data_IF_417652066202
#
_entry.id   IF_417652066202
#
_cell.length_a   1.000
_cell.length_b   1.000
_cell.length_c   1.000
_cell.angle_alpha   90.00
_cell.angle_beta   90.00
_cell.angle_gamma   90.00
#
_symmetry.space_group_name_H-M   'P 1'
#
loop_
_entity.id
_entity.type
_entity.pdbx_description
1 polymer ?
#
# COMPACT_ATOMS: atom_id res chain seq x y z
N UNK A 1 14.95 -9.28 33.77
CA UNK A 1 14.19 -9.49 32.21
C UNK A 1 12.66 -8.86 32.07
N UNK A 2 12.18 -8.27 31.07
CA UNK A 2 11.01 -8.01 30.40
C UNK A 2 10.22 -9.16 30.45
N UNK A 3 9.05 -8.57 30.61
CA UNK A 3 8.15 -9.41 31.17
C UNK A 3 6.99 -9.47 30.00
N UNK A 4 6.49 -10.71 29.74
CA UNK A 4 5.81 -11.11 28.87
C UNK A 4 7.14 -11.57 27.22
N UNK A 5 8.17 -11.75 27.48
CA UNK A 5 8.92 -12.09 26.51
C UNK A 5 9.22 -13.28 26.65
N UNK A 6 9.53 -14.10 25.75
CA UNK A 6 10.07 -15.76 25.91
C UNK A 6 11.43 -15.96 26.09
N UNK A 7 11.99 -17.14 26.68
CA UNK A 7 12.87 -17.63 26.97
C UNK A 7 14.15 -17.20 26.45
N UNK A 8 14.67 -16.91 25.14
CA UNK A 8 15.72 -16.26 23.95
C UNK A 8 15.74 -14.94 25.07
N UNK A 9 15.32 -14.54 25.32
CA UNK A 9 15.81 -13.48 26.53
C UNK A 9 16.61 -13.43 27.26
N UNK A 10 16.80 -14.85 27.79
CA UNK A 10 17.98 -15.29 29.13
C UNK A 10 19.01 -14.86 27.99
N UNK A 11 19.54 -15.32 27.18
CA UNK A 11 20.50 -15.40 26.49
C UNK A 11 20.94 -14.31 25.29
N UNK A 12 19.83 -13.61 24.74
CA UNK A 12 20.06 -12.53 23.83
C UNK A 12 19.95 -11.04 24.53
N UNK A 13 19.90 -11.35 26.00
CA UNK A 13 20.11 -9.77 26.59
C UNK A 13 21.16 -9.26 27.22
N UNK A 14 22.22 -11.15 27.53
CA UNK A 14 23.47 -10.41 28.11
C UNK A 14 23.84 -10.65 26.77
N UNK A 15 24.26 -11.28 25.91
CA UNK A 15 24.13 -11.42 24.15
C UNK A 15 24.70 -9.69 23.94
N UNK A 16 23.60 -8.87 23.73
CA UNK A 16 23.84 -7.71 23.20
C UNK A 16 24.63 -6.91 24.13
N UNK A 17 24.16 -6.90 25.10
CA UNK A 17 25.49 -6.44 26.31
C UNK A 17 27.13 -6.23 26.00
N UNK A 18 26.62 -7.76 25.64
CA UNK A 18 28.28 -7.93 25.57
C UNK A 18 29.00 -7.68 24.35
N UNK A 19 27.97 -7.66 23.72
CA UNK A 19 28.69 -7.07 22.02
C UNK A 19 28.69 -5.56 22.24
N UNK A 20 27.71 -4.79 22.90
CA UNK A 20 28.09 -3.35 23.02
C UNK A 20 29.40 -3.23 23.64
N UNK A 21 29.81 -4.11 24.89
CA UNK A 21 30.92 -3.55 25.68
C UNK A 21 32.13 -3.98 24.41
N UNK A 22 32.06 -5.05 23.94
CA UNK A 22 33.45 -5.51 22.72
C UNK A 22 33.34 -4.49 21.74
N UNK A 23 32.18 -3.90 21.58
CA UNK A 23 32.13 -3.08 20.27
C UNK A 23 33.24 -1.43 20.64
N UNK A 24 32.78 -1.62 22.17
CA UNK A 24 33.49 -0.39 22.44
C UNK A 24 34.82 -0.95 23.13
N UNK A 25 35.85 -1.32 23.21
CA UNK A 25 37.04 -1.89 23.83
C UNK A 25 37.49 -2.27 22.39
N UNK A 26 36.49 -2.20 20.85
CA UNK A 26 37.47 -1.79 19.69
C UNK A 26 37.45 -0.73 19.32
N UNK A 27 37.58 0.33 19.95
CA UNK A 27 37.28 1.68 19.56
C UNK A 27 35.95 2.34 18.98
N UNK A 28 35.03 1.57 18.79
CA UNK A 28 34.40 1.64 17.48
C UNK A 28 33.19 2.31 17.99
N UNK A 29 32.39 3.73 17.35
CA UNK A 29 31.33 4.06 17.57
C UNK A 29 30.27 3.48 18.17
N UNK A 30 29.53 4.00 19.30
CA UNK A 30 28.48 2.92 20.37
C UNK A 30 26.86 3.39 19.81
N UNK A 31 27.36 4.09 18.46
CA UNK A 31 25.76 4.61 18.08
C UNK A 31 24.96 3.28 16.96
N UNK A 32 24.20 3.10 17.43
CA UNK A 32 23.33 1.90 17.08
C UNK A 32 21.72 2.84 16.78
N UNK A 33 21.08 2.88 16.05
CA UNK A 33 19.71 3.32 15.76
C UNK A 33 18.58 3.77 17.01
N UNK A 34 18.66 2.23 17.92
CA UNK A 34 17.49 2.82 18.97
C UNK A 34 18.42 3.81 20.28
N UNK A 35 19.78 3.75 20.40
CA UNK A 35 19.96 5.15 20.83
C UNK A 35 20.06 6.35 20.45
N UNK A 36 20.42 6.83 18.86
CA UNK A 36 20.23 7.92 18.04
C UNK A 36 18.98 8.25 17.98
N UNK A 37 17.80 7.33 18.03
CA UNK A 37 16.38 8.13 17.67
C UNK A 37 15.83 8.72 18.61
N UNK A 38 16.13 8.95 20.02
CA UNK A 38 15.67 9.16 21.08
C UNK A 38 16.24 10.79 21.17
N UNK A 39 17.54 10.25 20.83
CA UNK A 39 18.46 11.59 20.86
C UNK A 39 18.22 12.86 19.77
N UNK A 40 17.67 12.41 18.83
CA UNK A 40 17.64 13.03 17.18
C UNK A 40 16.10 13.55 17.80
N UNK A 41 14.91 12.91 17.78
CA UNK A 41 13.90 13.49 18.71
C UNK A 41 14.22 14.48 19.15
N UNK A 42 14.68 14.59 20.70
CA UNK A 42 14.90 15.04 21.65
C UNK A 42 15.33 16.73 21.13
N UNK A 43 16.48 15.98 20.64
CA UNK A 43 17.18 17.73 19.99
C UNK A 43 16.12 18.49 19.31
N UNK A 44 15.82 17.44 17.70
CA UNK A 44 15.15 18.52 17.09
C UNK A 44 13.51 19.24 17.59
N UNK A 45 12.90 18.45 18.63
CA UNK A 45 11.54 19.05 19.43
C UNK A 45 12.30 20.47 20.23
N UNK A 46 13.29 19.82 20.91
CA UNK A 46 14.24 21.19 22.24
C UNK A 46 14.16 22.58 20.86
N UNK A 47 15.16 21.94 19.76
CA UNK A 47 15.60 23.11 18.85
C UNK A 47 14.54 24.32 18.33
N UNK A 48 14.72 25.44 19.10
CA UNK A 48 14.12 26.61 18.59
C UNK A 48 14.42 27.20 16.98
N UNK A 49 15.58 26.44 16.12
CA UNK A 49 16.18 27.26 15.21
C UNK A 49 16.25 25.58 14.42
N UNK A 50 16.05 26.11 13.17
CA UNK A 50 16.92 24.80 11.95
C UNK A 50 17.56 24.32 12.09
N UNK A 51 18.19 23.30 12.23
CA UNK A 51 19.36 22.79 12.32
C UNK A 51 20.62 22.50 11.04
N UNK A 52 21.48 23.24 11.16
CA UNK A 52 22.58 23.61 9.70
C UNK A 52 22.62 22.02 9.12
N UNK A 53 22.59 22.14 7.52
CA UNK A 53 22.56 21.05 6.88
C UNK A 53 21.82 20.27 6.40
N UNK A 54 20.03 20.10 7.32
CA UNK A 54 19.23 19.80 6.37
C UNK A 54 18.54 20.49 5.19
N UNK A 55 17.79 19.38 4.26
CA UNK A 55 17.81 19.99 3.15
C UNK A 55 16.20 20.72 3.34
N UNK A 56 15.80 21.75 2.55
CA UNK A 56 14.74 22.63 2.68
C UNK A 56 13.48 21.68 2.36
N UNK A 57 13.19 20.30 1.67
CA UNK A 57 12.07 19.38 1.61
C UNK A 57 12.47 18.48 1.59
N UNK A 58 11.55 17.37 1.60
CA UNK A 58 11.56 15.73 1.30
C UNK A 58 10.65 15.40 0.98
N UNK A 59 10.59 14.35 -0.32
CA UNK A 59 9.40 13.83 -0.91
C UNK A 59 9.55 12.20 -0.42
N UNK A 60 8.29 11.80 0.23
CA UNK A 60 8.27 10.43 0.41
C UNK A 60 7.62 9.56 -0.77
N UNK A 61 7.68 8.82 -1.55
CA UNK A 61 6.88 8.74 -2.41
C UNK A 61 6.17 6.83 -2.87
N UNK A 62 5.46 6.06 -2.95
CA UNK A 62 5.28 4.97 -3.19
C UNK A 62 6.08 3.81 -1.84
N UNK A 63 5.46 4.41 -0.28
CA UNK A 63 5.82 3.78 0.72
C UNK A 63 4.56 3.63 1.29
N UNK A 64 4.25 1.80 1.12
CA UNK A 64 2.86 1.65 1.85
C UNK A 64 3.16 1.53 3.44
N UNK A 65 4.37 1.89 3.80
CA UNK A 65 4.03 0.98 5.60
C UNK A 65 5.68 1.84 6.21
N UNK A 66 5.26 2.58 7.02
CA UNK A 66 6.85 2.92 7.96
C UNK A 66 7.41 2.73 9.42
N UNK A 67 7.85 2.48 9.81
CA UNK A 67 7.74 1.90 11.36
C UNK A 67 7.79 3.03 12.02
N UNK A 68 6.84 2.56 13.37
CA UNK A 68 6.39 3.95 14.10
C UNK A 68 7.72 5.05 14.78
N UNK A 69 8.74 4.62 14.61
CA UNK A 69 9.92 5.70 15.09
C UNK A 69 10.29 6.20 13.99
N UNK A 70 9.73 6.00 12.89
CA UNK A 70 10.30 6.79 11.92
C UNK A 70 9.33 7.76 11.36
N UNK A 71 7.87 7.47 11.58
CA UNK A 71 6.88 8.48 11.80
C UNK A 71 7.39 9.11 12.39
N UNK A 72 7.54 9.10 13.81
CA UNK A 72 8.53 10.22 15.19
C UNK A 72 9.20 10.90 14.70
N UNK A 73 9.96 10.30 13.91
CA UNK A 73 11.39 11.02 13.30
C UNK A 73 11.17 12.10 12.83
N UNK A 74 10.24 11.75 11.58
CA UNK A 74 9.53 12.18 10.58
C UNK A 74 8.92 13.29 11.55
N UNK A 75 8.19 13.42 11.96
CA UNK A 75 7.35 14.12 12.60
C UNK A 75 7.92 15.43 13.71
N UNK A 76 9.32 15.03 13.99
CA UNK A 76 10.24 15.69 14.52
C UNK A 76 11.06 16.92 13.56
N UNK A 77 11.21 16.31 12.66
CA UNK A 77 12.26 16.98 11.60
C UNK A 77 10.99 17.89 10.92
N UNK A 78 10.02 17.31 10.80
CA UNK A 78 8.81 17.99 10.31
C UNK A 78 8.63 19.68 10.36
N UNK A 79 8.92 19.65 11.94
CA UNK A 79 9.27 20.78 12.55
C UNK A 79 9.74 22.05 12.30
N UNK A 80 10.99 21.60 10.93
CA UNK A 80 12.01 22.23 10.82
C UNK A 80 12.19 22.49 9.10
N UNK A 81 11.31 21.31 8.69
CA UNK A 81 11.50 21.29 7.02
C UNK A 81 10.77 21.11 6.22
N UNK A 82 10.29 20.61 5.43
CA UNK A 82 8.76 20.45 4.73
C UNK A 82 8.83 18.99 4.12
N UNK A 83 7.82 18.38 4.82
CA UNK A 83 8.20 16.93 4.47
C UNK A 83 6.69 16.69 4.31
N UNK A 84 6.61 15.83 2.43
CA UNK A 84 5.49 15.36 1.68
C UNK A 84 5.83 14.53 1.69
N UNK A 85 4.42 13.77 2.71
CA UNK A 85 4.39 12.02 2.34
C UNK A 85 3.49 11.57 1.78
N UNK A 86 3.32 11.11 0.29
CA UNK A 86 3.25 10.40 -0.62
C UNK A 86 2.34 8.97 -0.50
N UNK A 87 1.17 8.88 -0.01
CA UNK A 87 0.69 7.84 0.49
C UNK A 87 -0.83 7.27 -0.31
N UNK A 88 -0.23 6.68 -1.30
CA UNK A 88 -1.13 6.10 -2.31
C UNK A 88 -2.72 5.27 -1.55
N UNK A 89 -3.65 5.98 -1.02
CA UNK A 89 -4.33 5.20 -0.19
C UNK A 89 -5.67 4.48 -1.01
N UNK A 90 -5.72 3.30 -0.63
CA UNK A 90 -6.91 2.79 -1.86
C UNK A 90 -8.38 2.89 -1.02
N UNK A 91 -8.58 3.90 -0.20
CA UNK A 91 -9.85 4.20 0.24
C UNK A 91 -10.09 5.21 0.95
N UNK A 92 -11.04 6.28 0.58
CA UNK A 92 -10.95 7.22 0.33
C UNK A 92 -11.62 7.90 2.17
N UNK A 93 -11.93 6.77 2.78
CA UNK A 93 -12.32 6.83 4.41
C UNK A 93 -11.50 6.39 4.90
N UNK A 94 -11.62 6.51 6.63
CA UNK A 94 -10.77 5.97 7.46
C UNK A 94 -11.33 4.12 7.75
N UNK A 95 -10.07 3.38 7.39
CA UNK A 95 -10.72 1.52 7.38
C UNK A 95 -9.67 1.17 8.61
N UNK A 96 -8.54 1.89 9.53
CA UNK A 96 -8.09 1.84 10.69
C UNK A 96 -8.98 1.04 12.17
N UNK A 97 -8.36 0.34 12.66
CA UNK A 97 -8.74 -0.13 14.16
C UNK A 97 -8.40 1.21 14.86
N UNK A 98 -9.41 0.43 16.16
CA UNK A 98 -9.63 2.04 17.00
C UNK A 98 -9.99 1.07 18.19
N UNK A 99 -8.90 1.44 19.13
CA UNK A 99 -9.15 0.98 20.41
C UNK A 99 -9.35 2.10 21.78
N UNK A 100 -9.75 2.81 21.52
CA UNK A 100 -9.75 3.75 22.69
C UNK A 100 -10.77 4.79 21.93
N UNK A 101 -12.10 4.64 22.40
CA UNK A 101 -13.41 5.80 22.46
C UNK A 101 -12.92 6.86 22.61
N UNK A 102 -12.11 7.34 23.20
CA UNK A 102 -11.73 9.02 23.89
C UNK A 102 -10.98 9.00 21.93
N UNK A 103 -10.09 7.79 21.58
CA UNK A 103 -9.20 8.35 20.37
C UNK A 103 -10.45 8.27 19.19
N UNK A 104 -11.08 7.67 19.12
CA UNK A 104 -12.76 7.53 18.15
C UNK A 104 -13.17 9.29 18.04
N UNK A 105 -13.37 10.09 19.36
CA UNK A 105 -13.94 11.06 19.48
C UNK A 105 -13.17 12.19 19.04
N UNK A 106 -11.35 11.67 18.99
CA UNK A 106 -10.54 12.73 18.24
C UNK A 106 -10.35 12.56 16.66
N UNK A 107 -10.56 11.40 16.41
CA UNK A 107 -10.80 10.91 14.96
C UNK A 107 -12.11 11.93 13.93
N UNK A 108 -13.10 11.72 14.92
CA UNK A 108 -14.84 11.96 14.55
C UNK A 108 -14.92 13.47 14.30
N UNK A 109 -14.00 14.50 14.70
CA UNK A 109 -13.76 15.90 14.64
C UNK A 109 -12.96 15.72 13.77
N UNK A 110 -11.88 15.09 13.23
CA UNK A 110 -10.94 15.61 11.75
C UNK A 110 -11.66 15.65 10.85
N UNK A 111 -11.31 16.97 10.21
CA UNK A 111 -11.60 16.87 8.68
C UNK A 111 -10.34 17.02 7.62
N UNK A 112 -10.63 16.64 6.79
CA UNK A 112 -9.54 16.64 5.86
C UNK A 112 -10.23 17.53 4.51
N UNK A 113 -8.97 18.84 4.23
CA UNK A 113 -8.96 19.62 3.29
C UNK A 113 -8.85 19.26 1.95
N UNK A 114 -9.74 19.36 0.87
CA UNK A 114 -9.73 18.54 -0.43
C UNK A 114 -8.43 19.59 -0.89
N UNK A 115 -7.50 18.53 -2.18
CA UNK A 115 -6.15 19.26 -2.69
C UNK A 115 -6.85 20.89 -3.45
N UNK A 116 -7.48 20.44 -4.45
CA UNK A 116 -8.32 21.37 -5.29
C UNK A 116 -9.19 22.18 -5.04
N UNK A 117 -10.21 22.20 -3.58
CA UNK A 117 -11.34 22.19 -3.66
C UNK A 117 -11.47 22.95 -1.80
N UNK A 118 -12.04 24.33 -1.69
CA UNK A 118 -12.15 24.19 -0.32
C UNK A 118 -12.92 23.87 0.21
N UNK A 119 -12.73 23.04 0.61
CA UNK A 119 -14.19 21.67 1.16
C UNK A 119 -13.47 21.19 2.07
N UNK A 120 -14.33 20.62 3.18
CA UNK A 120 -13.79 20.04 4.05
C UNK A 120 -14.50 18.55 3.89
N UNK A 121 -13.86 17.35 4.48
CA UNK A 121 -14.24 16.15 4.03
C UNK A 121 -14.53 15.54 5.54
N UNK A 122 -15.39 14.74 5.81
CA UNK A 122 -15.62 13.47 6.72
C UNK A 122 -14.57 12.39 6.69
N UNK A 123 -13.52 11.88 8.20
CA UNK A 123 -12.70 10.83 7.69
C UNK A 123 -13.68 9.89 7.75
N UNK A 124 -14.32 9.61 8.69
CA UNK A 124 -15.30 8.58 8.51
C UNK A 124 -16.71 8.80 7.43
N UNK A 125 -17.45 7.67 6.80
CA UNK A 125 -18.60 7.65 6.28
C UNK A 125 -19.61 7.87 6.12
N UNK A 126 -19.90 7.09 7.55
CA UNK A 126 -21.18 7.73 8.51
C UNK A 126 -20.62 7.72 9.77
N UNK A 127 -20.50 9.22 9.87
CA UNK A 127 -19.52 9.82 11.36
C UNK A 127 -20.89 9.50 12.10
N UNK A 128 -21.95 9.37 12.25
CA UNK A 128 -22.99 9.22 13.31
C UNK A 128 -23.03 7.90 13.74
N UNK A 129 -23.39 6.92 13.26
CA UNK A 129 -23.08 5.76 13.19
C UNK A 129 -21.55 5.09 13.29
N UNK A 130 -20.33 5.88 13.27
CA UNK A 130 -19.08 5.17 13.47
C UNK A 130 -18.89 4.67 14.58
N UNK A 131 -19.63 4.61 15.73
CA UNK A 131 -19.14 4.41 16.84
C UNK A 131 -19.42 2.90 16.82
N UNK A 132 -20.33 1.95 16.31
CA UNK A 132 -20.69 0.61 16.26
C UNK A 132 -20.35 -0.02 14.88
N UNK A 133 -19.09 0.87 14.39
CA UNK A 133 -18.46 0.23 13.07
C UNK A 133 -17.25 -0.93 14.29
N UNK A 134 -16.84 -0.41 15.38
CA UNK A 134 -15.90 -1.03 15.75
C UNK A 134 -16.71 -1.99 16.97
N UNK A 135 -16.05 -3.12 17.27
CA UNK A 135 -15.96 -4.27 17.64
C UNK A 135 -15.22 -4.24 19.32
N UNK A 136 -15.73 -5.28 20.41
CA UNK A 136 -15.25 -4.70 21.55
C UNK A 136 -13.41 -4.48 21.89
N UNK A 137 -12.74 -5.00 20.63
CA UNK A 137 -11.66 -5.57 20.58
C UNK A 137 -10.61 -4.11 19.53
N UNK A 138 -11.89 -3.24 19.16
CA UNK A 138 -11.17 -2.03 18.50
C UNK A 138 -11.17 -2.22 16.92
N UNK A 139 -11.58 -3.57 16.65
CA UNK A 139 -11.89 -3.96 15.39
C UNK A 139 -12.42 -3.31 14.65
N UNK A 140 -12.42 -2.61 12.96
CA UNK A 140 -13.35 -2.17 12.66
C UNK A 140 -14.24 -3.25 11.81
N UNK A 141 -15.50 -3.38 11.60
CA UNK A 141 -16.21 -4.00 10.47
C UNK A 141 -15.91 -2.94 8.92
N UNK A 142 -14.99 -3.55 8.24
CA UNK A 142 -14.26 -2.78 7.25
C UNK A 142 -15.32 -3.34 6.02
N UNK A 143 -16.19 -2.36 6.03
CA UNK A 143 -17.56 -2.36 5.01
C UNK A 143 -17.13 -3.35 3.63
N UNK A 144 -15.85 -3.08 2.96
CA UNK A 144 -15.38 -3.66 1.90
C UNK A 144 -14.53 -4.89 2.23
N UNK A 145 -14.99 -6.03 2.01
CA UNK A 145 -14.78 -7.55 2.40
C UNK A 145 -13.09 -7.98 1.89
N UNK A 146 -12.48 -7.32 0.82
CA UNK A 146 -11.38 -7.57 0.02
C UNK A 146 -10.64 -6.66 0.64
N UNK A 147 -10.49 -5.33 0.87
CA UNK A 147 -9.76 -4.52 1.91
C UNK A 147 -9.71 -4.70 3.50
N UNK A 148 -10.65 -5.58 3.88
CA UNK A 148 -10.73 -6.30 5.49
C UNK A 148 -9.88 -7.18 5.35
N UNK A 149 -9.67 -7.99 4.41
CA UNK A 149 -8.82 -9.68 4.09
C UNK A 149 -7.38 -9.04 3.99
N UNK A 150 -7.67 -7.95 2.78
CA UNK A 150 -5.55 -7.89 2.28
C UNK A 150 -5.34 -6.90 2.61
N UNK A 151 -6.02 -5.90 3.53
CA UNK A 151 -5.65 -4.63 3.68
C UNK A 151 -4.78 -4.25 5.08
N UNK A 152 -4.21 -5.38 5.83
CA UNK A 152 -4.08 -5.70 7.23
C UNK A 152 -2.37 -4.41 7.44
N UNK A 153 -1.58 -5.04 6.60
CA UNK A 153 -0.22 -3.59 6.89
C UNK A 153 -1.04 -2.40 6.25
N UNK A 154 -1.83 -1.45 5.61
CA UNK A 154 -2.29 -0.74 5.40
C UNK A 154 -2.89 -0.02 6.28
N UNK A 155 -4.08 -0.98 6.77
CA UNK A 155 -4.84 -0.73 8.07
C UNK A 155 -3.62 0.06 9.28
N UNK A 156 -3.00 -0.72 9.70
CA UNK A 156 -1.67 -0.55 10.53
C UNK A 156 -1.38 0.80 10.33
N UNK A 157 -0.64 0.97 8.99
CA UNK A 157 0.34 2.54 8.68
C UNK A 157 -1.47 3.93 8.73
N UNK A 158 -2.08 3.69 8.50
CA UNK A 158 -3.09 4.54 8.16
C UNK A 158 -3.78 5.27 9.97
N UNK A 159 -3.42 4.25 10.78
CA UNK A 159 -3.88 4.23 12.31
C UNK A 159 -2.90 4.99 12.78
N UNK A 160 -1.52 4.59 12.43
CA UNK A 160 0.22 5.40 12.54
C UNK A 160 0.01 6.77 11.72
N UNK A 161 -0.49 6.86 11.06
CA UNK A 161 -0.81 8.40 10.71
C UNK A 161 -1.97 8.91 10.96
N UNK A 162 -2.71 8.62 11.36
CA UNK A 162 -3.77 9.58 12.03
C UNK A 162 -3.60 9.62 13.49
N UNK A 163 -2.51 9.38 13.91
CA UNK A 163 -2.05 9.39 15.43
C UNK A 163 -0.88 10.54 15.55
N UNK A 164 -0.44 10.95 14.19
CA UNK A 164 0.63 12.27 14.10
C UNK A 164 -0.43 13.21 15.01
N UNK A 165 -0.07 13.89 15.30
CA UNK A 165 -0.57 15.26 16.02
C UNK A 165 -0.63 16.88 14.58
N UNK A 166 0.99 16.65 14.42
CA UNK A 166 1.54 17.71 13.78
C UNK A 166 1.33 17.17 12.11
N UNK A 167 0.21 16.78 11.24
CA UNK A 167 0.52 15.98 9.94
C UNK A 167 -0.75 17.16 9.46
N UNK A 168 -0.61 17.55 8.73
CA UNK A 168 -1.71 18.29 7.72
C UNK A 168 -2.10 17.39 6.77
N UNK A 169 -2.95 16.89 6.89
CA UNK A 169 -3.67 15.81 5.87
C UNK A 169 -4.03 16.07 5.09
N UNK A 170 -4.00 15.84 3.54
CA UNK A 170 -4.68 16.26 2.37
C UNK A 170 -5.49 15.28 1.57
N UNK A 171 -6.77 15.43 1.01
CA UNK A 171 -7.65 14.56 0.58
C UNK A 171 -7.11 14.84 -1.03
N UNK A 172 -6.51 13.67 -1.97
CA UNK A 172 -6.18 13.93 -3.58
C UNK A 172 -7.07 12.75 -3.97
N UNK A 173 -8.22 12.29 -3.36
CA UNK A 173 -8.59 10.66 -4.58
C UNK A 173 -9.45 10.98 -5.46
N UNK A 174 -9.04 10.57 -6.39
CA UNK A 174 -9.84 10.65 -7.86
C UNK A 174 -11.16 9.88 -7.76
N UNK A 175 -12.17 10.15 -8.17
CA UNK A 175 -13.36 9.37 -8.35
C UNK A 175 -12.59 8.16 -9.68
N UNK A 176 -13.56 6.39 -9.38
CA UNK A 176 -14.04 6.00 -10.48
C UNK A 176 -15.52 5.59 -10.56
N UNK A 177 -15.63 5.82 -11.76
CA UNK A 177 -16.86 5.59 -12.52
C UNK A 177 -17.05 4.31 -12.54
N UNK A 178 -17.77 3.55 -11.86
CA UNK A 178 -18.32 2.41 -11.86
C UNK A 178 -19.20 1.90 -13.56
N UNK A 179 -18.44 1.79 -14.31
CA UNK A 179 -18.76 1.30 -15.71
C UNK A 179 -18.61 -0.24 -16.17
N UNK A 180 -17.55 -0.67 -15.45
CA UNK A 180 -17.01 -2.31 -15.77
C UNK A 180 -16.47 -2.66 -14.65
N UNK A 181 -16.62 -4.15 -14.45
CA UNK A 181 -16.58 -4.97 -13.45
C UNK A 181 -15.39 -4.63 -12.64
N UNK A 182 -14.17 -4.10 -13.72
CA UNK A 182 -12.98 -3.26 -12.97
C UNK A 182 -13.06 -2.26 -11.90
N UNK A 183 -13.70 -1.54 -12.67
CA UNK A 183 -14.50 -0.28 -11.68
C UNK A 183 -15.33 0.14 -10.73
N UNK A 184 -16.30 -1.08 -10.77
CA UNK A 184 -17.20 -1.71 -10.06
C UNK A 184 -16.30 -1.83 -8.74
N UNK A 185 -15.24 -3.02 -8.66
CA UNK A 185 -14.42 -3.63 -7.43
C UNK A 185 -13.83 -2.05 -7.08
N UNK A 186 -13.21 -1.42 -7.96
CA UNK A 186 -12.55 -0.26 -7.39
C UNK A 186 -12.99 0.96 -6.66
N UNK A 187 -14.40 1.21 -6.74
CA UNK A 187 -15.55 1.98 -6.25
C UNK A 187 -15.78 1.55 -5.37
N UNK A 188 -15.98 -0.14 -5.04
CA UNK A 188 -16.10 -0.60 -4.03
C UNK A 188 -15.27 -0.31 -2.83
N UNK A 189 -14.14 -0.42 -3.29
CA UNK A 189 -12.82 -0.56 -2.27
C UNK A 189 -12.52 0.97 -1.95
N UNK A 190 -12.64 2.10 -2.66
CA UNK A 190 -12.92 3.55 -3.18
C UNK A 190 -13.33 4.42 -1.48
N UNK A 191 -14.70 3.66 -1.62
CA UNK A 191 -15.93 4.41 -0.93
C UNK A 191 -16.57 3.01 0.45
N UNK A 192 -15.81 2.47 0.06
CA UNK A 192 -15.43 1.43 1.60
C UNK A 192 -16.70 0.44 1.54
N UNK A 193 -17.68 0.35 0.23
CA UNK A 193 -18.49 -0.87 0.23
C UNK A 193 -18.42 -2.14 0.18
N UNK A 194 -19.30 -2.40 0.99
CA UNK A 194 -20.14 -3.68 0.65
C UNK A 194 -21.30 -4.07 -0.53
N UNK A 195 -20.69 -4.71 -1.03
CA UNK A 195 -21.81 -5.37 -2.31
C UNK A 195 -22.22 -6.26 -2.96
N UNK A 196 -21.66 -7.49 -1.76
CA UNK A 196 -21.49 -8.67 -1.92
C UNK A 196 -22.99 -9.20 -1.27
N UNK A 197 -23.62 -10.26 -1.75
CA UNK A 197 -25.32 -10.25 -1.42
C UNK A 197 -25.29 -12.35 -0.50
N UNK A 198 -25.40 -11.83 0.41
CA UNK A 198 -25.19 -12.82 1.21
C UNK A 198 -27.19 -13.61 1.13
N UNK A 199 -27.58 -13.70 0.80
CA UNK A 199 -28.97 -13.79 0.71
C UNK A 199 -29.47 -14.63 2.37
N UNK A 200 -29.71 -13.36 2.88
CA UNK A 200 -29.76 -13.67 4.86
C UNK A 200 -31.22 -14.04 4.56
N UNK A 201 -32.39 -13.35 3.97
CA UNK A 201 -33.90 -13.28 4.05
C UNK A 201 -34.11 -14.37 2.53
N UNK A 202 -35.40 -14.63 2.64
CA UNK A 202 -36.29 -15.27 1.58
C UNK A 202 -35.90 -14.12 0.37
N UNK A 203 -36.40 -13.04 0.84
CA UNK A 203 -36.91 -11.89 -0.03
C UNK A 203 -35.30 -11.91 -0.92
N UNK A 204 -34.28 -11.34 -0.39
CA UNK A 204 -33.16 -11.50 -0.90
C UNK A 204 -32.44 -12.26 -1.62
N UNK A 205 -32.60 -13.36 -1.12
CA UNK A 205 -32.32 -15.18 -1.63
C UNK A 205 -33.00 -15.27 -2.83
N UNK A 206 -34.33 -14.62 -3.32
CA UNK A 206 -35.10 -15.16 -4.59
C UNK A 206 -35.05 -14.36 -5.47
N UNK A 207 -34.56 -13.70 -5.30
CA UNK A 207 -33.84 -12.20 -6.28
C UNK A 207 -32.40 -12.43 -6.89
N UNK A 208 -31.80 -12.00 -7.78
CA UNK A 208 -30.39 -11.38 -8.41
C UNK A 208 -30.59 -10.39 -8.87
N UNK A 209 -31.80 -9.70 -8.98
CA UNK A 209 -31.76 -8.14 -9.96
C UNK A 209 -31.24 -6.84 -8.79
N UNK A 210 -31.11 -7.07 -7.75
CA UNK A 210 -30.16 -6.41 -6.49
C UNK A 210 -28.98 -6.20 -6.69
N UNK A 211 -28.06 -7.40 -7.39
CA UNK A 211 -27.03 -7.81 -7.98
C UNK A 211 -26.33 -6.38 -8.96
N UNK A 212 -25.71 -6.32 -9.38
CA UNK A 212 -25.02 -5.20 -10.54
C UNK A 212 -24.94 -6.13 -11.70
N UNK A 213 -25.39 -5.92 -12.94
CA UNK A 213 -26.05 -6.54 -13.94
C UNK A 213 -24.75 -6.04 -14.56
N UNK A 214 -24.02 -7.74 -14.91
CA UNK A 214 -22.89 -8.02 -15.68
C UNK A 214 -22.58 -7.94 -17.16
N UNK A 215 -22.30 -7.23 -17.99
CA UNK A 215 -22.05 -6.95 -19.26
C UNK A 215 -21.09 -8.09 -20.04
N UNK A 216 -22.00 -9.00 -20.85
CA UNK A 216 -20.86 -10.43 -21.29
C UNK A 216 -20.10 -9.85 -22.02
N UNK A 217 -19.59 -8.82 -22.58
CA UNK A 217 -18.29 -8.30 -23.20
C UNK A 217 -17.79 -7.55 -22.40
N UNK A 218 -18.10 -7.16 -21.03
CA UNK A 218 -16.48 -6.62 -19.74
C UNK A 218 -15.54 -7.42 -20.08
N UNK A 219 -14.07 -7.49 -20.14
CA UNK A 219 -13.33 -8.25 -20.42
C UNK A 219 -12.63 -7.36 -19.46
N UNK A 220 -13.05 -6.57 -18.68
CA UNK A 220 -11.72 -5.64 -17.57
C UNK A 220 -11.26 -6.69 -16.40
N UNK A 221 -11.28 -7.82 -16.19
CA UNK A 221 -11.12 -8.63 -15.27
C UNK A 221 -11.50 -10.40 -16.05
N UNK A 222 -10.76 -11.10 -15.60
CA UNK A 222 -10.60 -12.22 -16.67
C UNK A 222 -10.34 -13.32 -15.66
N UNK A 223 -9.93 -14.64 -15.70
CA UNK A 223 -10.10 -15.64 -14.86
C UNK A 223 -9.66 -16.89 -16.47
N UNK A 224 -8.19 -17.49 -16.15
CA UNK A 224 -7.49 -18.53 -17.00
C UNK A 224 -7.30 -19.54 -16.23
N UNK A 225 -7.66 -20.58 -16.69
CA UNK A 225 -6.97 -21.75 -16.12
C UNK A 225 -6.53 -22.48 -16.97
N UNK A 226 -4.94 -23.08 -16.80
CA UNK A 226 -4.42 -23.55 -18.12
C UNK A 226 -3.35 -24.71 -17.43
N UNK A 227 -3.21 -25.29 -18.63
CA UNK A 227 -2.72 -27.06 -17.60
C UNK A 227 -1.19 -27.24 -17.61
N UNK A 228 -0.50 -25.79 -17.62
CA UNK A 228 1.07 -25.58 -17.52
C UNK A 228 1.48 -24.47 -17.58
N UNK A 229 2.69 -24.14 -16.76
CA UNK A 229 3.37 -22.66 -17.23
C UNK A 229 3.31 -22.25 -18.88
N UNK A 230 3.87 -23.52 -19.78
CA UNK A 230 4.00 -22.98 -20.69
C UNK A 230 2.58 -22.31 -22.02
N UNK A 231 1.29 -23.53 -21.28
CA UNK A 231 0.10 -22.87 -21.80
C UNK A 231 0.26 -21.93 -21.22
N UNK A 232 0.08 -21.63 -20.07
CA UNK A 232 -0.28 -20.29 -19.53
C UNK A 232 0.35 -18.92 -20.29
N UNK A 233 1.37 -19.11 -20.56
CA UNK A 233 2.16 -17.81 -21.01
C UNK A 233 1.48 -17.72 -22.59
N UNK A 234 1.54 -19.18 -23.58
CA UNK A 234 0.94 -19.27 -24.65
C UNK A 234 -0.47 -18.51 -24.72
N UNK A 235 -1.32 -18.84 -23.49
CA UNK A 235 -2.76 -17.71 -23.35
C UNK A 235 -2.74 -16.48 -23.32
N UNK A 236 -1.42 -16.10 -22.08
CA UNK A 236 -1.46 -14.77 -21.90
C UNK A 236 -0.54 -14.20 -23.25
N UNK A 237 0.14 -14.80 -24.21
CA UNK A 237 0.42 -13.86 -25.54
C UNK A 237 -0.70 -13.78 -26.42
N UNK A 238 -1.24 -14.59 -26.38
CA UNK A 238 -2.38 -14.43 -27.54
C UNK A 238 -3.38 -13.71 -27.11
N UNK A 239 -3.79 -13.05 -25.65
CA UNK A 239 -4.59 -12.30 -24.99
C UNK A 239 -4.17 -10.81 -24.67
N UNK A 240 -2.56 -10.91 -24.72
CA UNK A 240 -2.09 -9.45 -25.10
C UNK A 240 -2.55 -9.29 -26.83
N UNK A 241 -2.82 -10.01 -27.68
CA UNK A 241 -2.53 -9.80 -29.13
C UNK A 241 -3.84 -9.14 -29.62
N UNK A 242 -4.96 -9.91 -28.62
CA UNK A 242 -6.07 -9.25 -28.98
C UNK A 242 -6.52 -8.12 -28.04
N UNK A 243 -6.02 -7.62 -27.25
CA UNK A 243 -6.15 -6.59 -26.68
C UNK A 243 -5.17 -5.48 -27.59
N UNK A 244 -4.03 -5.36 -27.43
CA UNK A 244 -3.90 -4.62 -28.21
C UNK A 244 -4.09 -4.09 -29.72
N UNK A 245 -4.60 -5.43 -30.71
CA UNK A 245 -5.54 -5.20 -31.69
C UNK A 245 -7.01 -4.65 -31.12
N UNK A 246 -7.58 -4.55 -30.22
CA UNK A 246 -9.07 -4.04 -29.50
C UNK A 246 -8.72 -2.28 -29.16
N UNK A 247 -7.75 -2.22 -28.63
CA UNK A 247 -7.47 -0.71 -28.12
C UNK A 247 -6.32 0.06 -28.64
N UNK A 248 -6.05 0.65 -30.12
CA UNK A 248 -5.04 1.51 -30.58
C UNK A 248 -4.06 2.53 -29.80
N UNK A 249 -4.40 2.55 -28.15
CA UNK A 249 -3.55 3.42 -27.37
C UNK A 249 -2.97 2.82 -26.43
N UNK A 250 -3.33 1.60 -26.59
CA UNK A 250 -2.43 0.83 -25.09
C UNK A 250 -0.90 0.28 -26.24
N UNK A 251 -0.08 0.61 -25.07
CA UNK A 251 1.44 0.21 -25.62
C UNK A 251 1.47 -0.92 -24.85
N UNK A 252 2.65 -1.76 -25.10
CA UNK A 252 3.52 -2.90 -24.70
C UNK A 252 3.67 -2.34 -23.54
N UNK A 253 4.23 -1.24 -22.56
CA UNK A 253 5.14 -0.45 -21.77
C UNK A 253 3.73 -0.05 -20.69
N UNK A 254 2.46 0.19 -21.35
CA UNK A 254 1.05 0.44 -20.17
C UNK A 254 1.08 -1.21 -19.60
N UNK A 255 1.64 -2.26 -19.88
CA UNK A 255 1.18 -3.65 -19.72
C UNK A 255 2.22 -3.98 -18.34
N UNK A 256 1.52 -4.87 -17.46
CA UNK A 256 2.51 -5.25 -16.59
C UNK A 256 2.50 -7.07 -16.42
N UNK A 257 2.71 -7.71 -16.13
CA UNK A 257 2.79 -9.10 -15.96
C UNK A 257 3.83 -9.58 -15.08
N UNK A 258 3.27 -10.06 -13.59
CA UNK A 258 3.79 -10.46 -12.39
C UNK A 258 3.35 -12.13 -12.08
N UNK A 259 4.40 -12.79 -11.46
CA UNK A 259 4.24 -13.99 -11.11
C UNK A 259 5.29 -14.17 -9.80
N UNK A 260 4.86 -15.21 -9.25
CA UNK A 260 5.52 -15.89 -7.47
C UNK A 260 6.70 -15.80 -7.78
N UNK A 261 7.49 -16.49 -8.58
CA UNK A 261 9.31 -16.69 -9.72
C UNK A 261 9.45 -16.73 -10.39
N UNK A 262 9.83 -15.69 -11.05
CA UNK A 262 10.23 -14.98 -12.13
C UNK A 262 11.31 -15.58 -13.22
N UNK A 263 12.10 -16.66 -11.91
CA UNK A 263 13.24 -17.27 -12.74
C UNK A 263 12.68 -18.63 -13.04
N UNK A 264 11.31 -19.26 -12.76
CA UNK A 264 11.16 -20.45 -12.70
C UNK A 264 10.21 -20.63 -14.45
N UNK A 265 9.50 -19.06 -14.17
CA UNK A 265 9.12 -18.71 -16.06
C UNK A 265 9.97 -18.05 -16.86
N UNK A 266 10.66 -17.64 -17.07
CA UNK A 266 11.71 -17.15 -17.59
C UNK A 266 11.88 -18.19 -18.99
N UNK A 267 12.11 -19.33 -18.87
CA UNK A 267 12.29 -20.20 -20.19
C UNK A 267 11.39 -19.79 -21.04
N UNK A 268 9.97 -20.19 -20.26
CA UNK A 268 8.91 -20.03 -21.17
C UNK A 268 8.36 -19.03 -21.93
N UNK A 269 8.36 -17.74 -21.05
CA UNK A 269 8.59 -16.46 -21.44
C UNK A 269 8.98 -16.12 -22.79
N UNK A 270 10.67 -16.71 -22.83
CA UNK A 270 11.63 -16.79 -23.28
C UNK A 270 11.00 -17.58 -24.97
N UNK A 271 10.60 -18.95 -24.68
CA UNK A 271 9.90 -19.62 -25.68
C UNK A 271 9.06 -18.97 -26.20
N UNK A 272 7.87 -18.32 -25.72
CA UNK A 272 6.87 -18.03 -26.80
C UNK A 272 6.95 -16.25 -27.07
N UNK A 273 7.52 -15.96 -26.47
CA UNK A 273 8.30 -14.44 -26.91
C UNK A 273 8.82 -14.22 -28.45
N UNK A 274 9.60 -15.54 -27.88
CA UNK A 274 11.25 -14.93 -29.10
C UNK A 274 10.92 -15.89 -30.32
N UNK A 275 9.63 -16.55 -30.58
CA UNK A 275 9.14 -17.34 -31.56
C UNK A 275 8.67 -15.89 -32.49
N UNK A 276 8.22 -15.19 -32.96
CA UNK A 276 7.70 -14.07 -33.30
C UNK A 276 8.60 -13.62 -34.54
N UNK A 277 8.20 -13.85 -36.10
CA UNK A 277 8.95 -13.58 -36.93
C UNK A 277 9.03 -12.16 -37.15
N UNK A 278 10.34 -11.53 -37.71
CA UNK A 278 10.46 -10.21 -37.72
C UNK A 278 9.44 -9.56 -38.53
N UNK A 279 8.30 -9.89 -39.21
CA UNK A 279 7.67 -9.07 -40.14
C UNK A 279 5.75 -9.19 -39.34
N UNK A 280 5.50 -10.03 -37.87
CA UNK A 280 4.61 -9.48 -37.15
C UNK A 280 4.48 -8.38 -36.14
N UNK A 281 4.02 -7.39 -36.71
CA UNK A 281 3.70 -6.29 -35.46
C UNK A 281 4.89 -5.42 -34.50
N UNK A 282 5.23 -4.07 -35.60
CA UNK A 282 6.30 -3.38 -35.23
C UNK A 282 6.17 -3.13 -33.60
N UNK A 283 5.59 -3.25 -33.26
CA UNK A 283 4.61 -2.53 -31.24
C UNK A 283 5.20 -3.89 -30.29
N UNK A 284 5.36 -5.28 -30.60
CA UNK A 284 5.60 -6.14 -29.84
C UNK A 284 7.39 -6.34 -29.58
N UNK A 285 8.34 -5.86 -30.59
CA UNK A 285 9.65 -5.75 -30.26
C UNK A 285 9.97 -5.19 -29.42
N UNK A 286 9.21 -4.39 -28.69
CA UNK A 286 9.80 -3.23 -27.50
C UNK A 286 8.53 -4.08 -26.62
N UNK A 287 8.33 -5.22 -26.59
CA UNK A 287 7.92 -5.90 -25.42
C UNK A 287 9.03 -6.45 -24.81
N UNK A 288 10.35 -6.40 -24.58
CA UNK A 288 11.58 -6.98 -23.71
C UNK A 288 10.11 -6.98 -22.47
N UNK A 289 10.06 -7.70 -21.59
CA UNK A 289 9.45 -7.56 -20.37
C UNK A 289 10.72 -7.18 -19.48
N UNK A 290 10.81 -5.98 -18.71
CA UNK A 290 11.66 -5.61 -18.42
C UNK A 290 11.79 -6.31 -16.79
N UNK A 291 12.80 -7.21 -16.62
CA UNK A 291 12.34 -8.05 -15.14
C UNK A 291 12.84 -6.95 -13.91
N UNK A 292 11.22 -6.51 -13.25
CA UNK A 292 12.03 -5.53 -11.94
C UNK A 292 11.78 -6.61 -10.79
N UNK A 293 12.86 -7.22 -10.61
CA UNK A 293 12.07 -8.12 -9.13
C UNK A 293 12.04 -7.05 -8.25
N UNK A 294 10.87 -7.14 -7.81
CA UNK A 294 10.70 -6.97 -6.33
C UNK A 294 11.19 -7.49 -5.42
N UNK A 295 12.40 -7.24 -4.93
CA UNK A 295 13.76 -8.12 -3.57
C UNK A 295 13.02 -7.15 -2.41
N UNK A 296 12.54 -8.26 -1.97
CA UNK A 296 12.16 -8.04 -0.39
C UNK A 296 13.14 -8.52 0.38
N UNK A 297 14.18 -7.82 0.94
CA UNK A 297 14.83 -7.50 2.09
C UNK A 297 16.31 -8.35 1.91
N UNK A 298 17.33 -7.99 1.87
CA UNK A 298 18.32 -7.62 2.17
C UNK A 298 19.88 -7.26 1.08
N UNK A 299 19.75 -5.90 0.96
CA UNK A 299 21.11 -5.28 0.84
C UNK A 299 21.98 -5.41 -0.67
N UNK A 300 21.47 -4.58 -1.90
CA UNK A 300 22.21 -4.08 -2.09
C UNK A 300 21.68 -2.66 -3.06
N UNK A 301 22.35 -1.83 -3.10
CA UNK A 301 21.51 -0.60 -3.88
C UNK A 301 21.88 -0.39 -5.14
N UNK A 302 20.70 -0.12 -6.01
CA UNK A 302 20.31 0.19 -7.48
C UNK A 302 19.42 1.14 -7.45
N UNK A 303 19.52 2.39 -7.75
CA UNK A 303 18.56 3.43 -8.28
C UNK A 303 17.81 3.45 -9.69
N UNK A 304 16.74 3.56 -9.43
CA UNK A 304 15.72 3.96 -10.95
C UNK A 304 16.33 4.96 -10.96
N UNK A 305 16.49 5.47 -12.41
CA UNK A 305 16.85 6.55 -13.26
C UNK A 305 15.41 7.13 -13.59
N UNK A 306 14.60 7.80 -13.11
CA UNK A 306 13.64 8.35 -13.52
C UNK A 306 14.37 9.86 -14.78
N UNK A 307 13.85 9.62 -15.84
CA UNK A 307 13.69 10.98 -16.17
C UNK A 307 12.50 11.03 -16.79
N UNK A 308 12.44 12.37 -17.20
CA UNK A 308 11.05 13.03 -17.61
C UNK A 308 10.62 12.66 -18.79
#
# INVERSE_FOLDING_TARGET
>A
MVEGLGEAQAWQAPLWKALVEYTHQLGQPRWHRANLYQRFIETLESATTCPPGLPSRVFICGISALPPVYLQALQALGKHIEIHLLFTNPCRYYWGDIKDPAYLAKLLTRQRRHSFEDRELPLFRDSENAGQLFNSDGEQDVGNPLLASWGKLGRDYIYLLSDLESSQELDAFVDVTPDNLLHNIQSDILELENRAVAGVNIEEFSRSDNKRPLDPLDSSITFHVCHSPQREVEVLHDRLLAMLEEDPTLTPRDIIVMVADIDSYSPFIQAVFGSAPAESLPTLRHFRPSCAAVTSGTGSVYQPVITA
#
